data_IF_120325537814
#
_entry.id   IF_120325537814
#
_cell.length_a   1.000
_cell.length_b   1.000
_cell.length_c   1.000
_cell.angle_alpha   90.00
_cell.angle_beta   90.00
_cell.angle_gamma   90.00
#
_symmetry.space_group_name_H-M   'P 1'
#
loop_
_entity.id
_entity.type
_entity.pdbx_description
1 polymer ?
#
# COMPACT_ATOMS: atom_id res chain seq x y z
N UNK A 1 21.82 -1.42 23.02
CA UNK A 1 21.01 -0.47 23.77
C UNK A 1 20.84 0.72 23.20
N UNK A 2 19.83 1.31 22.53
CA UNK A 2 19.18 2.64 22.22
C UNK A 2 19.27 2.53 20.50
N UNK A 3 18.32 2.25 19.83
CA UNK A 3 17.92 2.97 18.66
C UNK A 3 16.14 4.11 18.98
N UNK A 4 15.89 3.09 19.78
CA UNK A 4 14.34 4.05 20.28
C UNK A 4 14.78 5.48 21.09
N UNK A 5 14.90 4.91 21.85
CA UNK A 5 15.49 6.25 23.03
C UNK A 5 16.78 7.42 22.43
N UNK A 6 17.74 6.87 22.11
CA UNK A 6 18.94 7.34 21.48
C UNK A 6 17.82 8.73 20.01
N UNK A 7 17.08 7.82 19.36
CA UNK A 7 16.01 8.71 18.13
C UNK A 7 15.14 9.76 18.79
N UNK A 8 14.81 9.76 20.03
CA UNK A 8 13.81 10.55 21.01
C UNK A 8 14.94 11.25 21.76
N UNK A 9 15.74 10.93 21.77
CA UNK A 9 16.26 11.99 22.97
C UNK A 9 17.57 12.77 22.64
N UNK A 10 17.57 12.62 21.21
CA UNK A 10 18.47 13.29 20.26
C UNK A 10 17.93 14.26 19.12
N UNK A 11 17.16 14.20 19.03
CA UNK A 11 16.38 14.94 18.36
C UNK A 11 14.63 15.13 18.14
N UNK A 12 14.50 16.00 19.23
CA UNK A 12 13.33 16.76 19.89
C UNK A 12 12.03 17.92 18.67
N UNK A 13 13.35 17.86 17.81
CA UNK A 13 12.63 18.26 16.66
C UNK A 13 11.90 17.57 15.61
N UNK A 14 12.25 17.02 15.22
CA UNK A 14 11.74 14.94 14.27
C UNK A 14 10.42 15.00 15.17
N UNK A 15 10.09 15.12 15.99
CA UNK A 15 9.23 14.32 16.92
C UNK A 15 7.96 15.60 16.90
N UNK A 16 8.45 16.61 17.01
CA UNK A 16 7.44 17.81 16.65
C UNK A 16 6.83 18.00 15.56
N UNK A 17 7.85 17.73 14.52
CA UNK A 17 7.45 17.40 12.70
C UNK A 17 6.65 16.19 12.24
N UNK A 18 6.48 15.44 13.15
CA UNK A 18 5.65 14.21 13.43
C UNK A 18 4.55 14.42 13.80
N UNK A 19 4.12 15.19 14.98
CA UNK A 19 2.82 15.51 14.99
C UNK A 19 2.64 16.53 14.01
N UNK A 20 2.98 17.55 13.77
CA UNK A 20 2.35 18.85 12.83
C UNK A 20 1.81 18.05 11.45
N UNK A 21 3.25 17.02 11.08
CA UNK A 21 2.86 16.39 9.82
C UNK A 21 1.13 15.01 9.71
N UNK A 22 1.28 14.78 10.87
CA UNK A 22 -0.11 13.81 11.64
C UNK A 22 -1.29 15.30 11.33
N UNK A 23 -1.50 16.08 11.92
CA UNK A 23 -1.77 17.09 11.84
C UNK A 23 -2.47 17.71 10.32
N UNK A 24 -1.51 17.95 10.09
CA UNK A 24 -1.42 18.77 8.10
C UNK A 24 -2.45 17.25 7.54
N UNK A 25 -1.98 16.00 8.11
CA UNK A 25 -2.81 15.50 7.38
C UNK A 25 -4.18 14.85 7.16
N UNK A 26 -4.18 15.07 8.61
CA UNK A 26 -5.74 14.97 8.80
C UNK A 26 -7.15 16.13 8.77
N UNK A 27 -6.52 17.14 8.12
CA UNK A 27 -6.76 18.61 7.58
C UNK A 27 -6.57 17.83 6.06
N UNK A 28 -5.61 17.16 5.04
CA UNK A 28 -5.53 17.25 3.80
C UNK A 28 -6.70 15.98 3.63
N UNK A 29 -6.92 14.98 4.83
CA UNK A 29 -8.07 13.70 4.08
C UNK A 29 -9.08 14.11 4.61
N UNK A 30 -9.48 15.16 5.11
CA UNK A 30 -11.05 15.89 5.09
C UNK A 30 -10.92 16.88 4.08
N UNK A 31 -10.00 17.58 3.15
CA UNK A 31 -10.85 17.97 1.90
C UNK A 31 -10.97 17.31 1.44
N UNK A 32 -12.56 18.16 0.86
CA UNK A 32 -12.85 17.76 -0.49
C UNK A 32 -11.98 16.89 -1.80
N UNK A 33 -11.70 16.41 -2.57
CA UNK A 33 -11.31 15.71 -3.75
C UNK A 33 -12.15 16.26 -4.56
N UNK A 34 -12.02 16.56 -5.53
CA UNK A 34 -13.27 16.84 -7.25
C UNK A 34 -12.10 15.30 -7.64
N UNK A 35 -13.43 14.24 -8.19
CA UNK A 35 -12.94 12.99 -8.56
C UNK A 35 -12.78 13.49 -10.14
N UNK A 36 -13.19 14.50 -10.62
CA UNK A 36 -12.61 15.31 -12.01
C UNK A 36 -11.49 15.67 -12.32
N UNK A 37 -10.57 15.70 -10.81
CA UNK A 37 -9.15 16.35 -11.13
C UNK A 37 -8.56 14.80 -10.68
N UNK A 38 -8.70 13.88 -10.76
CA UNK A 38 -8.37 12.50 -10.86
C UNK A 38 -7.68 11.75 -11.52
N UNK A 39 -6.69 10.96 -11.76
CA UNK A 39 -6.36 10.51 -13.18
C UNK A 39 -6.85 9.34 -12.90
N UNK A 40 -7.47 8.58 -11.82
CA UNK A 40 -7.91 6.69 -12.07
C UNK A 40 -9.52 7.64 -12.05
N UNK A 41 -9.86 6.68 -13.48
CA UNK A 41 -11.46 6.98 -13.77
C UNK A 41 -12.37 5.84 -12.51
N UNK A 42 -13.21 6.67 -11.95
CA UNK A 42 -13.73 5.98 -11.30
C UNK A 42 -14.88 5.64 -11.76
N UNK A 43 -15.67 5.99 -12.79
CA UNK A 43 -16.53 5.88 -13.76
C UNK A 43 -16.34 3.98 -14.09
N UNK A 44 -14.91 4.05 -14.62
CA UNK A 44 -15.49 2.64 -14.80
C UNK A 44 -15.41 1.54 -14.03
N UNK A 45 -15.00 1.36 -13.09
CA UNK A 45 -14.99 0.68 -11.81
C UNK A 45 -16.71 0.59 -11.20
N UNK A 46 -17.14 1.78 -11.30
CA UNK A 46 -18.55 1.71 -11.27
C UNK A 46 -19.20 1.34 -12.35
N UNK A 47 -19.17 2.10 -13.68
CA UNK A 47 -20.37 1.16 -14.47
C UNK A 47 -19.93 0.11 -15.00
N UNK A 48 -18.97 -0.80 -14.39
CA UNK A 48 -18.65 -3.05 -14.33
C UNK A 48 -19.29 -3.10 -13.12
N UNK A 49 -19.67 -2.67 -12.32
CA UNK A 49 -20.31 -2.34 -10.84
C UNK A 49 -21.85 -2.62 -11.26
N UNK A 50 -22.38 -1.46 -12.03
CA UNK A 50 -23.81 -1.59 -12.14
C UNK A 50 -24.02 -2.65 -13.45
N UNK A 51 -23.31 -2.58 -14.33
CA UNK A 51 -23.55 -3.59 -15.31
C UNK A 51 -23.96 -5.48 -14.56
N UNK A 52 -22.73 -5.38 -13.66
CA UNK A 52 -22.80 -6.59 -13.30
C UNK A 52 -23.87 -6.51 -11.77
N UNK A 53 -24.09 -5.74 -11.14
CA UNK A 53 -25.01 -6.15 -9.99
C UNK A 53 -26.65 -5.94 -10.86
N UNK A 54 -26.61 -5.56 -12.64
CA UNK A 54 -28.21 -5.76 -12.49
C UNK A 54 -27.88 -7.03 -13.10
N UNK A 55 -26.63 -7.51 -13.77
CA UNK A 55 -27.02 -9.04 -14.61
C UNK A 55 -26.90 -9.98 -13.16
N UNK A 56 -26.40 -9.89 -12.11
CA UNK A 56 -26.83 -10.44 -10.81
C UNK A 56 -28.03 -11.10 -10.21
N UNK A 57 -28.66 -9.15 -10.04
CA UNK A 57 -30.07 -9.53 -9.76
C UNK A 57 -31.40 -9.91 -10.36
N UNK A 58 -30.76 -10.15 -12.00
CA UNK A 58 -31.58 -10.58 -13.00
C UNK A 58 -31.73 -11.97 -12.85
N UNK A 59 -30.58 -12.67 -12.60
CA UNK A 59 -30.33 -13.90 -12.75
C UNK A 59 -30.64 -14.60 -11.33
N UNK A 60 -30.71 -14.00 -10.11
CA UNK A 60 -31.23 -14.40 -9.04
C UNK A 60 -32.65 -14.32 -8.88
N UNK A 61 -33.67 -13.13 -9.46
CA UNK A 61 -35.12 -13.06 -9.50
C UNK A 61 -34.95 -14.75 -10.83
N UNK A 62 -34.71 -15.10 -11.67
CA UNK A 62 -35.25 -16.20 -12.31
C UNK A 62 -34.63 -17.28 -11.56
N UNK A 63 -33.96 -17.40 -10.49
CA UNK A 63 -33.88 -18.28 -9.96
C UNK A 63 -34.52 -18.51 -8.64
N UNK A 64 -35.28 -17.15 -7.98
CA UNK A 64 -36.74 -17.49 -7.12
C UNK A 64 -35.87 -17.35 -5.69
N UNK A 65 -34.27 -16.98 -5.87
CA UNK A 65 -33.56 -16.45 -4.38
C UNK A 65 -34.10 -15.25 -4.50
N UNK A 66 -34.50 -14.89 -2.72
CA UNK A 66 -34.03 -13.85 -2.61
C UNK A 66 -32.48 -13.08 -2.13
N UNK A 67 -31.54 -13.86 -1.94
CA UNK A 67 -30.47 -13.46 -1.74
C UNK A 67 -29.58 -12.50 -2.82
N UNK A 68 -30.02 -12.36 -3.48
CA UNK A 68 -29.38 -11.90 -4.84
C UNK A 68 -29.19 -10.72 -5.37
N UNK A 69 -30.37 -9.33 -4.44
CA UNK A 69 -30.31 -8.48 -5.27
C UNK A 69 -28.55 -7.98 -4.52
N UNK A 70 -27.96 -6.63 -5.19
CA UNK A 70 -27.03 -6.24 -5.22
C UNK A 70 -27.35 -4.38 -6.06
N UNK A 71 -27.40 -3.66 -5.21
CA UNK A 71 -27.53 -2.22 -5.48
C UNK A 71 -26.87 -1.81 -6.75
N UNK A 72 -27.28 -0.83 -7.41
CA UNK A 72 -26.30 -0.25 -8.39
C UNK A 72 -25.31 0.59 -8.18
N UNK A 73 -25.58 0.88 -6.58
CA UNK A 73 -24.48 1.76 -5.94
C UNK A 73 -23.95 0.98 -4.53
N UNK A 74 -22.80 0.66 -5.02
CA UNK A 74 -21.94 0.04 -3.63
C UNK A 74 -22.09 0.80 -2.60
N UNK A 75 -21.73 2.08 -2.52
CA UNK A 75 -22.15 2.76 -0.75
C UNK A 75 -23.72 2.62 -0.57
N UNK A 76 -24.55 1.81 -1.68
CA UNK A 76 -25.91 1.73 -0.41
C UNK A 76 -25.99 0.17 0.48
N UNK A 77 -24.66 -0.13 0.32
CA UNK A 77 -24.84 -1.56 0.84
C UNK A 77 -24.13 -1.26 2.60
N UNK A 78 -24.61 -2.30 2.97
CA UNK A 78 -23.91 -2.30 4.56
C UNK A 78 -22.34 -2.72 4.32
N UNK A 79 -21.11 -2.66 5.51
CA UNK A 79 -19.78 -3.07 5.63
C UNK A 79 -20.22 -4.69 4.95
N UNK A 80 -20.95 -5.22 5.76
CA UNK A 80 -20.77 -6.82 5.83
C UNK A 80 -21.32 -7.26 4.09
N UNK A 81 -22.42 -6.80 3.50
CA UNK A 81 -22.90 -7.10 2.30
C UNK A 81 -21.92 -6.44 1.29
N UNK A 82 -21.49 -5.23 1.58
CA UNK A 82 -20.13 -4.87 0.74
C UNK A 82 -19.30 -5.44 0.52
N UNK A 83 -19.15 -6.07 1.75
CA UNK A 83 -17.50 -7.39 1.71
C UNK A 83 -17.97 -8.53 0.80
N UNK A 84 -19.41 -8.71 1.03
CA UNK A 84 -19.54 -10.70 0.24
C UNK A 84 -19.99 -10.00 -1.66
N UNK A 85 -20.96 -8.26 -1.72
CA UNK A 85 -20.46 -8.25 -3.02
C UNK A 85 -19.43 -8.22 -4.09
N UNK A 86 -18.08 -7.42 -2.57
CA UNK A 86 -17.08 -6.91 -3.68
C UNK A 86 -16.30 -8.99 -4.21
N UNK A 87 -15.91 -9.38 -2.81
CA UNK A 87 -16.12 -10.63 -3.66
C UNK A 87 -16.19 -11.63 -4.61
N UNK A 88 -17.53 -11.11 -4.42
CA UNK A 88 -18.01 -11.66 -5.85
C UNK A 88 -17.74 -11.46 -7.38
N UNK A 89 -18.02 -10.03 -7.10
CA UNK A 89 -17.74 -9.08 -8.10
C UNK A 89 -16.94 -8.89 -9.02
N UNK A 90 -15.64 -9.52 -7.90
CA UNK A 90 -13.88 -10.12 -8.55
C UNK A 90 -14.43 -11.26 -9.04
N UNK A 91 -14.77 -12.05 -8.55
CA UNK A 91 -14.96 -13.61 -9.44
C UNK A 91 -15.61 -13.47 -10.77
N UNK A 92 -16.97 -12.71 -10.89
CA UNK A 92 -17.47 -12.78 -11.85
C UNK A 92 -17.53 -11.42 -12.49
N UNK A 93 -17.18 -10.71 -12.69
CA UNK A 93 -17.20 -9.34 -13.43
C UNK A 93 -16.29 -9.74 -15.08
N UNK A 94 -17.44 -9.56 -15.67
CA UNK A 94 -17.10 -9.72 -17.20
C UNK A 94 -17.24 -8.20 -17.75
N UNK A 95 -16.38 -8.12 -19.34
CA UNK A 95 -16.46 -7.15 -20.24
C UNK A 95 -18.07 -7.20 -20.60
N UNK A 96 -18.87 -6.41 -21.61
CA UNK A 96 -19.72 -6.38 -22.01
C UNK A 96 -20.16 -7.18 -23.15
N UNK A 97 -18.59 -7.66 -23.74
CA UNK A 97 -18.42 -8.88 -24.53
C UNK A 97 -18.77 -10.20 -24.18
N UNK A 98 -19.22 -10.32 -22.56
CA UNK A 98 -18.90 -11.67 -22.12
C UNK A 98 -17.64 -12.19 -21.74
N UNK A 99 -16.46 -11.45 -22.12
CA UNK A 99 -15.07 -11.61 -21.84
C UNK A 99 -14.31 -11.81 -20.04
N UNK A 100 -13.68 -12.22 -19.95
CA UNK A 100 -13.17 -12.16 -18.71
C UNK A 100 -12.10 -11.15 -18.96
N UNK A 101 -12.15 -10.02 -18.17
CA UNK A 101 -11.11 -8.69 -17.97
C UNK A 101 -9.72 -9.16 -17.30
N UNK A 102 -9.01 -8.53 -17.94
CA UNK A 102 -7.18 -8.88 -17.29
C UNK A 102 -7.26 -8.70 -15.61
N UNK A 103 -6.36 -9.39 -15.32
CA UNK A 103 -5.80 -9.18 -13.92
C UNK A 103 -5.63 -7.17 -13.36
N UNK A 104 -4.67 -6.76 -13.95
CA UNK A 104 -4.55 -5.43 -14.06
C UNK A 104 -6.16 -4.71 -13.87
N UNK A 105 -6.81 -5.09 -15.17
CA UNK A 105 -7.69 -4.23 -15.46
C UNK A 105 -9.35 -4.49 -14.51
N UNK A 106 -8.95 -5.93 -13.99
CA UNK A 106 -9.87 -6.35 -12.63
C UNK A 106 -9.38 -5.09 -11.36
N UNK A 107 -8.07 -5.28 -10.68
CA UNK A 107 -7.31 -4.30 -9.99
C UNK A 107 -8.01 -2.82 -10.11
N UNK A 108 -7.98 -2.48 -11.25
CA UNK A 108 -8.09 -1.09 -11.78
C UNK A 108 -9.54 -0.48 -11.50
N UNK A 109 -10.69 -1.89 -11.47
CA UNK A 109 -12.07 -1.69 -11.38
C UNK A 109 -12.27 -1.35 -10.16
N UNK A 110 -11.60 -2.49 -9.09
CA UNK A 110 -11.34 -2.23 -7.68
C UNK A 110 -10.97 -1.16 -7.01
N UNK A 111 -9.96 -0.49 -7.89
CA UNK A 111 -9.66 1.01 -7.26
C UNK A 111 -10.34 2.22 -7.52
N UNK A 112 -11.35 1.87 -8.34
CA UNK A 112 -12.20 3.46 -8.85
C UNK A 112 -13.31 3.08 -7.96
N UNK A 113 -13.93 2.02 -7.20
CA UNK A 113 -14.75 1.74 -6.66
C UNK A 113 -14.27 2.36 -4.78
N UNK A 114 -13.12 1.55 -4.98
CA UNK A 114 -12.34 2.20 -3.58
C UNK A 114 -12.68 3.87 -3.15
N UNK A 115 -12.00 4.60 -4.73
CA UNK A 115 -11.85 5.90 -4.67
C UNK A 115 -13.60 6.56 -4.83
N UNK A 116 -14.46 5.98 -5.35
CA UNK A 116 -15.90 6.34 -5.77
C UNK A 116 -16.60 5.95 -3.84
N UNK A 117 -16.19 5.05 -3.09
CA UNK A 117 -16.77 5.05 -1.70
C UNK A 117 -15.86 6.16 -0.65
N UNK A 118 -14.80 6.20 -1.08
CA UNK A 118 -13.74 6.97 -0.19
C UNK A 118 -14.02 8.23 -0.42
N UNK A 119 -13.93 9.18 -1.66
CA UNK A 119 -13.73 10.33 -2.22
C UNK A 119 -15.36 10.79 -2.69
N UNK A 120 -15.72 10.28 -3.45
CA UNK A 120 -17.63 10.72 -3.95
C UNK A 120 -18.77 10.31 -2.69
N UNK A 121 -18.27 9.42 -1.69
CA UNK A 121 -19.71 9.30 -0.89
C UNK A 121 -19.02 8.91 0.55
N UNK A 122 -17.63 9.22 1.12
CA UNK A 122 -17.13 9.76 2.44
C UNK A 122 -17.13 8.78 2.93
N UNK A 123 -17.06 7.28 2.63
CA UNK A 123 -16.31 6.58 3.33
C UNK A 123 -15.57 5.65 3.77
N UNK A 124 -14.83 5.41 4.77
CA UNK A 124 -13.26 5.75 5.41
C UNK A 124 -12.85 4.19 5.26
N UNK A 125 -13.39 3.45 5.22
CA UNK A 125 -13.36 1.99 5.19
C UNK A 125 -12.51 1.67 3.82
N UNK A 126 -11.57 1.48 4.10
CA UNK A 126 -10.56 0.63 2.83
C UNK A 126 -10.52 -0.80 2.44
N UNK A 127 -11.63 -1.26 1.82
CA UNK A 127 -11.82 -2.93 1.79
C UNK A 127 -10.23 -3.88 1.16
N UNK A 128 -9.45 -2.77 0.85
CA UNK A 128 -7.93 -3.81 0.29
C UNK A 128 -7.20 -4.00 1.62
N UNK A 129 -7.21 -3.51 2.86
CA UNK A 129 -6.97 -3.31 4.05
C UNK A 129 -8.07 -3.59 5.04
N UNK A 130 -8.90 -3.97 5.17
CA UNK A 130 -10.33 -3.70 6.14
C UNK A 130 -10.28 -4.93 7.00
N UNK A 131 -9.37 -6.00 7.06
CA UNK A 131 -9.12 -6.87 8.24
C UNK A 131 -9.57 -8.28 7.83
N UNK A 132 -10.27 -8.84 8.90
CA UNK A 132 -11.51 -9.60 8.18
C UNK A 132 -12.08 -10.30 8.06
N UNK A 133 -13.49 -8.83 7.96
CA UNK A 133 -14.64 -8.51 7.26
C UNK A 133 -14.53 -8.54 5.14
N UNK A 134 -12.69 -7.90 5.22
CA UNK A 134 -12.65 -8.19 3.94
C UNK A 134 -12.40 -9.18 3.15
N UNK A 135 -11.38 -10.13 4.12
CA UNK A 135 -10.79 -11.22 3.62
C UNK A 135 -11.39 -12.11 2.54
N UNK A 136 -12.58 -12.33 2.28
CA UNK A 136 -12.61 -12.93 0.55
C UNK A 136 -12.49 -12.02 -0.17
N UNK A 137 -12.79 -11.06 -0.44
CA UNK A 137 -12.38 -9.97 -1.28
C UNK A 137 -11.18 -9.87 -1.57
N UNK A 138 -10.26 -9.90 -0.59
CA UNK A 138 -8.71 -9.72 -0.46
C UNK A 138 -8.24 -11.13 -1.18
N UNK A 139 -8.58 -12.29 -0.72
CA UNK A 139 -8.52 -13.76 -1.41
C UNK A 139 -8.97 -13.75 -2.78
N UNK A 140 -10.05 -13.35 -3.09
CA UNK A 140 -10.52 -13.51 -3.79
C UNK A 140 -10.14 -12.60 -5.23
N UNK A 141 -9.41 -11.02 -5.06
CA UNK A 141 -8.36 -10.42 -5.68
C UNK A 141 -6.93 -11.30 -5.96
N UNK A 142 -6.45 -11.55 -4.64
CA UNK A 142 -5.00 -12.37 -5.01
C UNK A 142 -5.04 -13.09 -6.00
N UNK A 143 -6.12 -14.28 -5.97
CA UNK A 143 -6.36 -15.42 -6.94
C UNK A 143 -6.18 -14.59 -8.31
N UNK A 144 -6.56 -13.65 -8.89
CA UNK A 144 -7.09 -12.71 -9.99
C UNK A 144 -5.54 -12.41 -10.40
N UNK A 145 -4.65 -11.57 -9.41
CA UNK A 145 -3.67 -11.28 -9.37
C UNK A 145 -2.62 -11.92 -9.43
N UNK A 146 -1.78 -12.86 -8.81
CA UNK A 146 -1.29 -14.13 -8.95
C UNK A 146 -1.26 -14.82 -10.34
N UNK A 147 -1.98 -14.41 -11.07
CA UNK A 147 -1.80 -14.38 -13.00
C UNK A 147 -1.64 -13.53 -13.52
N UNK A 148 -0.75 -12.52 -13.17
CA UNK A 148 -0.62 -11.38 -14.12
C UNK A 148 0.34 -10.88 -14.16
N UNK A 149 0.87 -11.31 -15.55
CA UNK A 149 2.00 -11.05 -16.39
C UNK A 149 2.07 -9.82 -16.98
N UNK A 150 2.96 -9.21 -16.73
CA UNK A 150 3.07 -8.27 -17.90
C UNK A 150 3.53 -8.04 -19.20
N UNK A 151 2.94 -7.33 -19.98
CA UNK A 151 2.70 -7.19 -20.89
C UNK A 151 3.39 -6.18 -22.05
N UNK A 152 4.71 -6.75 -23.14
CA UNK A 152 5.40 -5.68 -23.13
C UNK A 152 4.99 -5.88 -24.90
N UNK A 153 4.21 -4.82 -25.30
CA UNK A 153 3.96 -5.05 -26.98
C UNK A 153 5.42 -5.04 -28.08
N UNK A 154 5.61 -5.14 -29.24
CA UNK A 154 6.64 -5.33 -30.06
C UNK A 154 7.33 -4.09 -30.18
N UNK A 155 6.77 -3.00 -29.68
CA UNK A 155 7.68 -1.69 -29.51
C UNK A 155 8.55 -1.76 -28.58
N UNK A 156 8.18 -2.48 -27.89
CA UNK A 156 8.99 -2.18 -25.83
C UNK A 156 8.32 -1.53 -25.12
N UNK A 157 7.14 -1.25 -25.53
CA UNK A 157 6.18 -0.37 -24.36
C UNK A 157 5.57 -1.55 -23.44
N UNK A 158 5.74 -1.35 -21.96
CA UNK A 158 4.97 -1.69 -20.95
C UNK A 158 3.43 -1.07 -21.45
N UNK A 159 2.87 -2.74 -21.11
CA UNK A 159 1.32 -2.33 -21.03
C UNK A 159 0.45 -2.44 -19.31
N UNK A 160 0.64 -1.26 -18.96
CA UNK A 160 0.21 -1.51 -17.39
C UNK A 160 -1.00 -0.43 -17.54
N UNK A 161 -2.57 -1.00 -17.00
CA UNK A 161 -3.14 0.16 -16.54
C UNK A 161 -2.91 0.79 -15.12
N UNK A 162 -2.67 0.03 -14.22
CA UNK A 162 -2.03 0.98 -12.93
C UNK A 162 -0.97 1.54 -12.91
N UNK A 163 -1.29 2.87 -12.39
CA UNK A 163 0.33 4.10 -12.10
C UNK A 163 -0.08 3.84 -11.02
N UNK A 164 1.49 4.48 -10.04
CA UNK A 164 1.55 4.66 -8.96
C UNK A 164 0.81 5.89 -8.52
N UNK A 165 0.34 6.92 -8.96
CA UNK A 165 -0.50 7.93 -8.92
C UNK A 165 -2.17 7.63 -8.08
N UNK A 166 -2.86 6.58 -9.09
CA UNK A 166 -4.08 5.81 -9.05
C UNK A 166 -3.91 5.68 -7.27
N UNK A 167 -2.57 4.80 -6.67
CA UNK A 167 -2.84 4.36 -5.18
C UNK A 167 -2.74 5.30 -4.30
N UNK A 168 -2.31 6.50 -4.90
CA UNK A 168 -2.20 7.57 -3.87
C UNK A 168 -3.63 8.50 -3.79
N UNK A 169 -4.30 8.40 -4.96
CA UNK A 169 -5.48 9.05 -5.18
C UNK A 169 -6.51 8.15 -4.58
N UNK A 170 -7.00 7.14 -4.26
CA UNK A 170 -7.67 6.40 -3.84
C UNK A 170 -7.37 5.39 -2.57
N UNK A 171 -6.25 6.47 -1.99
CA UNK A 171 -5.86 6.22 -0.69
C UNK A 171 -5.70 4.69 0.25
N UNK A 172 -4.32 4.57 -0.70
CA UNK A 172 -3.94 3.05 -1.05
C UNK A 172 -2.45 2.83 -0.37
N UNK A 173 -2.06 4.48 -1.09
CA UNK A 173 -0.68 4.45 -0.25
C UNK A 173 -0.85 5.71 0.45
N UNK A 174 -0.47 5.55 1.41
CA UNK A 174 -0.14 7.34 2.42
C UNK A 174 -0.36 6.38 3.45
N UNK A 175 -0.76 6.62 4.67
CA UNK A 175 -0.99 6.53 5.97
C UNK A 175 -2.68 7.35 6.83
N UNK A 176 -3.52 6.90 5.62
CA UNK A 176 -4.91 7.43 5.71
C UNK A 176 -5.23 6.13 7.11
N UNK A 177 -4.19 5.36 7.46
CA UNK A 177 -4.86 3.99 8.55
C UNK A 177 -3.26 3.43 8.52
N UNK A 178 -3.15 2.49 9.97
CA UNK A 178 -2.26 1.43 10.04
C UNK A 178 -1.75 0.52 8.63
N UNK A 179 -2.85 0.23 8.52
CA UNK A 179 -2.27 -0.93 6.66
C UNK A 179 -1.69 -0.25 5.94
N UNK A 180 -2.34 1.00 5.30
CA UNK A 180 -2.38 1.98 4.00
C UNK A 180 -0.43 2.79 4.66
N UNK A 181 -0.74 2.97 5.44
CA UNK A 181 1.01 3.34 6.28
C UNK A 181 2.01 2.13 5.77
N UNK A 182 1.72 1.12 6.60
CA UNK A 182 2.55 -0.40 6.15
C UNK A 182 2.90 -0.34 4.82
N UNK A 183 1.73 -0.85 4.04
CA UNK A 183 1.96 -0.92 2.42
C UNK A 183 2.47 -0.11 1.90
N UNK A 184 2.41 0.97 2.21
CA UNK A 184 2.85 2.16 1.62
C UNK A 184 4.61 2.14 2.12
N UNK A 185 5.20 1.59 2.82
CA UNK A 185 6.54 1.49 2.75
C UNK A 185 7.34 0.03 2.26
N UNK A 186 6.13 -0.72 2.39
CA UNK A 186 6.49 -1.56 1.51
C UNK A 186 6.56 -1.34 0.16
N UNK A 187 5.66 -0.84 -0.45
CA UNK A 187 5.76 -0.50 -1.98
C UNK A 187 6.93 0.49 -1.90
N UNK A 188 7.35 1.60 -1.16
CA UNK A 188 8.98 2.00 -1.46
C UNK A 188 9.93 1.04 -1.63
N UNK A 189 9.72 0.24 -0.39
CA UNK A 189 10.94 -0.75 -0.13
C UNK A 189 10.76 -1.69 -1.60
N UNK A 190 9.71 -1.94 -2.52
CA UNK A 190 9.90 -2.66 -3.79
C UNK A 190 10.54 -1.86 -4.58
N UNK A 191 9.84 -0.97 -4.49
CA UNK A 191 10.23 0.19 -5.91
C UNK A 191 11.82 0.64 -5.56
N UNK A 192 12.24 1.06 -4.65
CA UNK A 192 13.62 1.82 -5.02
C UNK A 192 14.82 0.99 -4.39
N UNK A 193 14.27 0.10 -3.48
CA UNK A 193 15.14 -0.91 -2.89
C UNK A 193 15.15 -2.65 -4.06
N UNK A 194 14.02 -2.57 -4.40
CA UNK A 194 14.23 -4.22 -5.01
C UNK A 194 14.19 -4.95 -4.83
N UNK A 195 13.20 -4.79 -3.11
CA UNK A 195 12.30 -6.12 -2.77
C UNK A 195 11.82 -6.75 -3.52
N UNK A 196 11.61 -8.13 -4.16
CA UNK A 196 10.77 -8.53 -5.16
C UNK A 196 9.67 -9.88 -4.71
N UNK A 197 10.24 -10.43 -3.50
CA UNK A 197 9.64 -11.95 -2.67
C UNK A 197 9.45 -11.63 -1.91
N UNK A 198 8.17 -12.33 -0.96
CA UNK A 198 7.44 -12.02 0.01
C UNK A 198 8.65 -12.59 1.23
N UNK A 199 9.52 -13.19 0.72
CA UNK A 199 10.40 -13.88 1.65
C UNK A 199 11.23 -12.48 1.96
N UNK A 200 12.35 -11.90 1.05
CA UNK A 200 12.88 -10.88 1.37
C UNK A 200 11.98 -9.52 2.30
N UNK A 201 10.87 -9.27 2.08
CA UNK A 201 9.79 -8.79 2.77
C UNK A 201 10.13 -9.18 4.30
N UNK A 202 9.95 -10.27 4.22
CA UNK A 202 9.62 -10.98 5.94
C UNK A 202 11.22 -11.37 6.36
N UNK A 203 12.45 -10.94 5.73
CA UNK A 203 13.31 -11.03 6.65
C UNK A 203 13.67 -9.55 6.81
N UNK A 204 12.75 -8.69 6.54
CA UNK A 204 13.12 -7.21 7.21
C UNK A 204 12.98 -7.48 8.72
N UNK A 205 13.83 -6.20 9.16
CA UNK A 205 14.35 -6.29 10.66
C UNK A 205 14.35 -4.32 10.80
N UNK A 206 14.17 -4.11 11.84
CA UNK A 206 14.16 -2.78 12.13
C UNK A 206 15.73 -2.62 12.22
N UNK A 207 16.95 -3.39 12.67
CA UNK A 207 18.01 -3.23 12.70
C UNK A 207 18.34 -2.59 11.27
N UNK A 208 17.62 -2.80 9.99
CA UNK A 208 18.23 -2.56 8.80
C UNK A 208 18.41 -1.26 8.43
N UNK A 209 17.36 -0.70 8.92
CA UNK A 209 16.88 1.05 8.85
C UNK A 209 17.65 1.94 9.70
N UNK A 210 18.13 3.04 9.12
CA UNK A 210 18.77 3.97 10.00
C UNK A 210 18.51 5.61 9.45
N UNK A 211 18.12 6.08 9.73
CA UNK A 211 17.59 7.75 10.21
C UNK A 211 18.94 8.42 9.96
N UNK A 212 19.47 9.22 8.77
CA UNK A 212 21.14 9.99 8.29
C UNK A 212 20.79 11.20 7.88
N UNK A 213 21.70 11.95 8.55
CA UNK A 213 21.91 13.29 7.52
C UNK A 213 22.17 12.77 6.04
N UNK A 214 20.98 13.77 5.39
CA UNK A 214 21.33 13.60 4.14
C UNK A 214 22.38 14.58 3.46
N UNK A 215 23.00 13.91 2.22
CA UNK A 215 24.33 14.64 1.90
C UNK A 215 24.51 15.73 1.55
N UNK A 216 25.38 16.57 1.72
CA UNK A 216 25.05 18.09 1.17
C UNK A 216 24.48 19.21 2.82
N UNK A 217 23.76 18.75 3.69
CA UNK A 217 22.74 19.10 4.88
C UNK A 217 24.40 19.85 5.87
N UNK A 218 24.86 20.21 5.25
CA UNK A 218 25.74 21.54 6.46
C UNK A 218 24.98 22.16 6.46
N UNK A 219 24.74 22.20 8.50
CA UNK A 219 23.94 23.08 9.12
C UNK A 219 24.11 24.54 9.06
N UNK A 220 23.37 25.08 8.09
CA UNK A 220 23.33 26.49 8.31
C UNK A 220 21.63 26.79 8.73
N UNK A 221 22.43 26.75 10.12
CA UNK A 221 21.09 27.76 10.89
C UNK A 221 19.84 26.83 10.99
N UNK A 222 19.50 26.28 11.88
CA UNK A 222 18.68 25.89 13.29
C UNK A 222 17.45 25.15 13.09
N UNK A 223 17.29 24.91 11.64
CA UNK A 223 15.92 24.39 10.25
C UNK A 223 16.43 22.51 11.28
N UNK A 224 15.79 21.74 11.68
CA UNK A 224 16.14 20.45 11.88
C UNK A 224 16.84 19.77 10.31
N UNK A 225 17.65 19.49 10.19
CA UNK A 225 18.47 19.26 9.00
C UNK A 225 17.91 18.38 8.60
N UNK A 226 18.07 17.96 6.93
CA UNK A 226 17.30 16.98 6.29
C UNK A 226 18.00 15.55 6.34
N UNK A 227 17.44 14.72 6.51
CA UNK A 227 17.24 13.07 6.43
C UNK A 227 17.19 12.54 5.41
N UNK A 228 18.19 11.71 5.21
CA UNK A 228 18.03 10.31 4.45
C UNK A 228 17.74 9.44 5.34
N UNK A 229 16.49 8.15 4.62
CA UNK A 229 16.15 6.71 5.11
C UNK A 229 17.36 6.06 4.44
N UNK A 230 18.18 5.34 5.29
CA UNK A 230 19.63 4.76 4.74
C UNK A 230 18.48 2.65 5.32
N UNK A 231 18.94 2.17 4.02
CA UNK A 231 18.57 0.64 4.57
C UNK A 231 19.54 0.09 3.66
N UNK A 232 20.13 -1.09 4.88
CA UNK A 232 20.97 -2.22 4.66
C UNK A 232 20.68 -3.35 4.75
N UNK A 233 20.47 -4.00 3.95
CA UNK A 233 20.14 -5.40 4.09
C UNK A 233 21.03 -6.46 4.06
N UNK A 234 20.36 -7.70 5.40
CA UNK A 234 21.21 -8.81 5.24
C UNK A 234 21.32 -9.61 4.77
N UNK A 235 20.81 -10.35 3.74
CA UNK A 235 20.25 -11.71 2.75
C UNK A 235 19.75 -10.81 1.39
N UNK A 236 20.00 -11.51 0.96
CA UNK A 236 19.66 -11.89 -0.65
C UNK A 236 20.20 -11.46 -1.89
N UNK A 237 20.18 -10.77 -3.09
CA UNK A 237 21.34 -10.27 -3.78
C UNK A 237 21.76 -8.92 -3.74
N UNK A 238 21.33 -8.29 -3.26
CA UNK A 238 21.25 -7.09 -2.40
C UNK A 238 21.83 -7.35 -1.21
N UNK A 239 22.43 -7.84 -0.52
CA UNK A 239 23.17 -8.21 0.30
C UNK A 239 24.23 -7.31 0.91
N UNK A 240 24.86 -6.20 1.53
CA UNK A 240 25.88 -5.33 1.74
C UNK A 240 25.72 -4.18 0.59
N UNK A 241 24.81 -4.11 0.10
CA UNK A 241 24.24 -3.13 -0.60
C UNK A 241 24.06 -2.05 0.06
N UNK A 242 23.83 -0.52 0.11
CA UNK A 242 23.58 0.78 1.12
C UNK A 242 22.26 1.34 -0.01
N UNK A 243 21.24 1.59 0.58
CA UNK A 243 20.49 2.20 -0.35
C UNK A 243 19.99 3.53 0.63
N UNK A 244 19.78 4.63 -0.33
CA UNK A 244 19.40 6.17 0.43
C UNK A 244 18.37 6.08 -0.35
N UNK A 245 17.05 6.55 0.34
CA UNK A 245 15.83 7.22 -0.19
C UNK A 245 16.03 8.60 0.91
N UNK A 246 15.98 10.07 -0.08
CA UNK A 246 15.78 11.37 0.43
C UNK A 246 14.71 11.87 0.58
N UNK A 247 14.52 12.74 1.01
CA UNK A 247 13.51 13.41 1.40
C UNK A 247 12.40 13.95 0.35
N UNK A 248 11.20 14.05 -0.07
CA UNK A 248 10.47 14.18 -1.34
C UNK A 248 9.91 15.36 -1.34
N UNK A 249 9.63 16.14 -1.56
CA UNK A 249 9.17 17.63 -1.90
C UNK A 249 7.85 17.45 -1.35
N UNK A 250 6.87 17.05 -1.64
CA UNK A 250 5.66 16.46 -1.12
C UNK A 250 5.79 15.54 0.14
N UNK A 251 5.99 16.36 1.65
CA UNK A 251 5.44 15.53 2.83
C UNK A 251 4.85 14.61 3.11
N UNK A 252 3.91 14.15 2.35
CA UNK A 252 2.56 13.28 2.70
C UNK A 252 2.82 12.07 1.47
N UNK A 253 3.72 12.43 0.82
CA UNK A 253 4.34 10.73 -0.35
C UNK A 253 6.24 10.79 0.22
N UNK A 254 6.31 11.39 1.16
CA UNK A 254 7.83 11.66 1.17
C UNK A 254 8.21 10.22 2.17
N UNK A 255 9.34 9.74 1.54
CA UNK A 255 9.47 7.89 1.99
C UNK A 255 10.43 8.01 3.70
N UNK A 256 11.05 9.32 3.86
CA UNK A 256 11.70 9.21 5.27
C UNK A 256 10.67 10.10 6.23
N UNK A 257 9.74 10.87 5.75
CA UNK A 257 8.51 10.99 6.96
C UNK A 257 7.77 9.78 6.83
N UNK A 258 7.19 9.50 6.00
CA UNK A 258 6.14 8.08 6.36
C UNK A 258 7.21 7.45 7.36
N UNK A 259 8.14 6.99 7.09
CA UNK A 259 8.94 5.80 7.80
C UNK A 259 9.15 6.58 9.25
N UNK A 260 9.38 8.25 9.70
CA UNK A 260 8.79 8.31 10.96
C UNK A 260 7.65 8.30 11.51
N UNK A 261 6.73 8.25 11.26
CA UNK A 261 5.12 8.41 11.38
C UNK A 261 5.26 6.62 12.00
N UNK A 262 5.97 5.72 11.05
CA UNK A 262 5.89 4.36 11.28
C UNK A 262 6.69 4.37 12.58
N UNK A 263 7.51 4.74 13.17
CA UNK A 263 8.46 3.97 13.69
C UNK A 263 8.11 4.90 15.33
N UNK A 264 7.25 6.51 14.90
CA UNK A 264 6.06 6.88 15.99
C UNK A 264 5.37 5.95 16.10
N UNK A 265 4.43 5.41 15.80
CA UNK A 265 3.38 4.73 15.92
C UNK A 265 3.61 2.84 16.90
N UNK A 266 5.17 2.79 16.27
CA UNK A 266 5.22 1.52 16.77
C UNK A 266 5.19 1.30 18.63
N UNK A 267 4.76 -0.31 18.87
CA UNK A 267 5.21 0.05 20.24
C UNK A 267 6.10 -0.21 20.89
N UNK A 268 6.48 0.25 22.12
CA UNK A 268 7.95 0.22 22.68
C UNK A 268 8.35 -1.44 22.91
N UNK A 269 9.45 -1.87 22.54
CA UNK A 269 9.76 -3.14 22.91
C UNK A 269 10.30 -3.45 24.10
N UNK A 270 10.11 -4.27 24.77
CA UNK A 270 11.35 -4.31 26.25
C UNK A 270 12.69 -4.30 26.16
N UNK A 271 13.35 -3.86 26.83
CA UNK A 271 15.29 -3.73 26.53
C UNK A 271 15.62 -5.11 25.91
N UNK A 272 14.81 -6.75 26.37
CA UNK A 272 15.07 -7.82 26.29
C UNK A 272 15.10 -8.17 24.47
N UNK A 273 14.23 -7.45 24.07
CA UNK A 273 13.43 -7.91 22.79
C UNK A 273 13.72 -6.71 21.83
N UNK A 274 13.69 -5.45 22.21
CA UNK A 274 14.00 -4.94 21.52
C UNK A 274 15.76 -4.22 20.88
N UNK A 275 15.82 -4.30 19.74
CA UNK A 275 17.08 -4.62 18.89
C UNK A 275 16.56 -4.75 17.89
N UNK A 276 17.92 -5.20 17.16
CA UNK A 276 18.21 -4.84 15.11
C UNK A 276 17.58 -6.27 15.28
N UNK A 277 16.78 -7.27 15.68
CA UNK A 277 16.16 -8.43 15.41
C UNK A 277 14.90 -7.97 15.27
N UNK A 278 14.34 -7.27 15.68
CA UNK A 278 12.73 -6.68 15.31
C UNK A 278 11.88 -6.71 14.40
N UNK A 279 10.97 -7.51 13.96
CA UNK A 279 10.51 -7.73 13.02
C UNK A 279 9.78 -6.22 11.89
N UNK A 280 10.17 -5.97 10.91
CA UNK A 280 10.29 -4.97 10.13
C UNK A 280 8.50 -4.49 10.29
N UNK A 281 8.10 -5.58 9.51
CA UNK A 281 6.15 -5.43 9.60
C UNK A 281 5.56 -6.19 10.34
N UNK A 282 4.80 -4.84 11.28
CA UNK A 282 3.94 -5.90 12.34
C UNK A 282 2.14 -5.62 12.49
N UNK A 283 1.96 -6.58 12.82
CA UNK A 283 0.41 -6.49 12.31
C UNK A 283 -0.26 -4.99 12.70
N UNK A 284 -1.34 -4.49 12.29
CA UNK A 284 -2.20 -3.50 12.99
C UNK A 284 -2.96 -3.84 14.08
N UNK A 285 -2.79 -3.15 15.38
CA UNK A 285 -3.76 -3.74 16.09
C UNK A 285 -5.25 -3.35 15.65
N UNK A 286 -5.81 -4.52 15.58
CA UNK A 286 -7.44 -4.62 15.18
C UNK A 286 -8.43 -4.37 16.35
N UNK A 287 -7.62 -4.31 17.60
CA UNK A 287 -8.76 -3.93 18.55
C UNK A 287 -8.71 -2.24 18.85
N UNK A 288 -7.99 -1.63 18.36
CA UNK A 288 -8.26 -0.06 18.36
C UNK A 288 -8.42 0.36 16.86
N UNK A 289 -9.03 1.69 17.41
CA UNK A 289 -9.41 1.98 15.65
C UNK A 289 -7.97 2.54 14.95
N UNK A 290 -7.11 3.00 15.68
CA UNK A 290 -5.91 3.28 15.11
C UNK A 290 -5.69 4.79 14.93
N UNK A 291 -6.81 5.53 15.24
CA UNK A 291 -6.83 6.89 14.76
C UNK A 291 -5.57 7.65 14.87
N UNK A 292 -5.53 8.92 13.92
CA UNK A 292 -4.17 9.47 13.97
C UNK A 292 -3.47 9.96 15.68
N UNK A 293 -4.59 10.49 16.88
CA UNK A 293 -4.13 10.30 17.79
C UNK A 293 -3.90 9.91 19.02
N UNK A 294 -4.21 7.93 18.45
CA UNK A 294 -3.79 6.95 19.24
C UNK A 294 -2.03 6.75 19.15
N UNK A 295 -1.76 7.09 20.55
CA UNK A 295 -0.03 6.53 20.51
C UNK A 295 0.47 5.58 19.64
N UNK A 296 -0.21 4.39 19.53
CA UNK A 296 0.51 3.07 19.02
C UNK A 296 -1.25 2.78 18.01
N UNK A 297 -0.42 2.10 16.70
CA UNK A 297 -1.04 1.41 15.96
C UNK A 297 -0.75 -0.35 15.30
N UNK A 298 0.33 -0.73 15.82
CA UNK A 298 0.85 -2.11 15.56
C UNK A 298 0.73 -2.75 16.79
N UNK A 299 0.75 -3.79 16.38
CA UNK A 299 0.72 -4.89 17.94
C UNK A 299 2.39 -5.51 17.80
N UNK A 300 2.23 -5.61 19.43
CA UNK A 300 3.70 -6.32 19.97
C UNK A 300 4.27 -7.56 19.43
N UNK A 301 2.58 -8.34 19.16
CA UNK A 301 2.54 -9.90 19.43
C UNK A 301 3.16 -10.68 18.56
N UNK A 302 2.56 -9.84 17.10
CA UNK A 302 2.06 -10.28 15.61
C UNK A 302 2.86 -9.42 14.78
N UNK A 303 3.54 -9.95 13.55
CA UNK A 303 4.07 -9.62 12.45
C UNK A 303 2.94 -10.38 11.39
N UNK A 304 3.13 -9.23 10.13
CA UNK A 304 2.58 -9.94 9.05
C UNK A 304 2.98 -11.68 8.47
N UNK A 305 2.31 -12.21 8.05
CA UNK A 305 3.01 -13.50 7.80
C UNK A 305 3.21 -13.05 6.12
N UNK A 306 4.22 -14.07 5.55
CA UNK A 306 4.96 -14.38 4.08
C UNK A 306 3.85 -14.19 3.27
N UNK A 307 2.68 -14.90 3.45
CA UNK A 307 1.21 -15.45 2.95
C UNK A 307 1.01 -13.58 2.49
N UNK A 308 0.79 -12.64 3.53
CA UNK A 308 -0.15 -11.59 3.39
C UNK A 308 1.02 -10.66 2.45
N UNK A 309 2.25 -10.83 2.74
CA UNK A 309 3.14 -10.37 2.07
C UNK A 309 2.85 -10.76 0.55
N UNK A 310 3.07 -11.50 0.25
CA UNK A 310 2.76 -12.04 -0.61
C UNK A 310 1.42 -11.87 -1.72
N UNK A 311 0.37 -11.65 -1.06
CA UNK A 311 -0.88 -11.01 -1.77
C UNK A 311 -0.79 -9.50 -1.49
N UNK A 312 0.73 -8.71 -1.34
CA UNK A 312 0.76 -7.53 -1.08
C UNK A 312 1.32 -7.45 -2.29
N UNK A 313 2.78 -8.38 -2.59
CA UNK A 313 3.15 -8.26 -3.68
C UNK A 313 2.76 -8.67 -5.05
N UNK A 314 1.60 -9.63 -4.88
CA UNK A 314 0.59 -9.44 -6.30
C UNK A 314 -0.40 -8.34 -6.67
N UNK A 315 -0.54 -7.44 -5.48
CA UNK A 315 -0.90 -6.35 -5.98
C UNK A 315 -0.11 -5.27 -6.53
N UNK A 316 1.34 -5.30 -5.98
CA UNK A 316 2.03 -4.01 -6.65
C UNK A 316 2.34 -4.73 -8.18
N UNK A 317 3.05 -5.28 -7.85
CA UNK A 317 3.40 -6.15 -9.02
C UNK A 317 2.50 -5.91 -10.53
N UNK A 318 1.16 -5.25 -10.59
CA UNK A 318 0.73 -5.12 -11.40
C UNK A 318 0.85 -3.49 -11.85
N UNK A 319 1.73 -2.72 -11.07
CA UNK A 319 1.57 -1.13 -11.17
C UNK A 319 3.16 -1.09 -11.81
N UNK A 320 2.80 0.18 -13.37
CA UNK A 320 3.66 0.29 -13.75
C UNK A 320 5.11 0.54 -13.34
N UNK A 321 5.20 1.77 -12.13
CA UNK A 321 6.56 2.28 -11.97
C UNK A 321 7.50 1.03 -11.23
N UNK A 322 6.41 -0.44 -10.32
CA UNK A 322 7.18 -1.22 -10.14
C UNK A 322 7.40 -2.47 -11.07
N UNK A 323 7.01 -2.30 -12.26
CA UNK A 323 7.29 -3.45 -13.39
C UNK A 323 8.52 -2.47 -14.15
N UNK A 324 8.57 -1.38 -14.34
CA UNK A 324 9.67 -0.24 -15.07
C UNK A 324 10.78 -0.79 -14.20
N UNK A 325 10.77 -0.84 -12.70
CA UNK A 325 11.81 -0.88 -11.57
C UNK A 325 12.61 -2.04 -12.06
N UNK A 326 11.29 -3.38 -12.12
CA UNK A 326 12.19 -4.47 -12.11
C UNK A 326 12.48 -4.82 -13.64
N UNK A 327 12.10 -4.07 -14.31
CA UNK A 327 12.79 -4.24 -15.83
C UNK A 327 13.99 -3.06 -15.89
N UNK A 328 14.02 -2.65 -15.19
CA UNK A 328 15.69 -1.75 -14.90
C UNK A 328 16.80 -2.48 -14.23
N UNK A 329 16.32 -3.36 -13.38
CA UNK A 329 17.31 -4.62 -12.68
C UNK A 329 17.37 -5.16 -13.16
N UNK A 330 16.74 -6.01 -14.22
CA UNK A 330 17.36 -7.47 -15.04
C UNK A 330 17.92 -6.81 -16.18
N UNK A 331 17.86 -5.31 -16.67
CA UNK A 331 18.61 -4.76 -17.30
C UNK A 331 20.29 -4.48 -16.98
N UNK A 332 20.04 -4.24 -15.84
CA UNK A 332 21.79 -4.01 -15.31
C UNK A 332 22.50 -5.26 -15.10
N UNK A 333 21.63 -5.99 -14.77
CA UNK A 333 22.13 -7.76 -14.64
C UNK A 333 22.67 -8.61 -15.76
N UNK A 334 21.88 -8.27 -16.90
CA UNK A 334 22.27 -8.99 -18.21
C UNK A 334 23.52 -8.44 -19.00
N UNK A 335 23.98 -7.03 -18.52
CA UNK A 335 25.34 -6.38 -18.50
C UNK A 335 26.48 -6.15 -17.97
N UNK A 336 26.42 -7.48 -16.71
CA UNK A 336 27.71 -8.05 -16.08
C UNK A 336 27.89 -9.72 -16.68
N UNK A 337 29.00 -9.50 -17.73
CA UNK A 337 29.52 -10.70 -17.69
C UNK A 337 30.16 -11.09 -16.79
N UNK A 338 30.58 -10.88 -15.89
CA UNK A 338 31.38 -11.70 -14.69
C UNK A 338 30.39 -12.60 -13.55
N UNK A 339 29.44 -12.49 -13.65
CA UNK A 339 28.80 -13.10 -12.47
C UNK A 339 28.45 -14.90 -13.16
N UNK A 340 28.97 -15.25 -13.91
CA UNK A 340 28.93 -17.10 -14.09
C UNK A 340 29.74 -17.57 -13.33
#
# INVERSE_FOLDING_TARGET
>A
SRILPVIQESHPIIWLDVNQLLFQIIAASKRPRSSLAMSLKFSYGLTAWKNWSRATTAAAANSGTDYGFVPPDPAELDTLELADALARFVREVRKPSGEEYAADSVYYLCLGLQGHLAIDRGRDENFFCGGPVFYEFCHALDGVLDRYTARVTEDGTLVCRIEELHLWECRQLGFHSADSLLFTLFYFLTRYVGLHTAQEHAALSLGQFALVPAPGAASTDGSGGSFALRFSPQSGYAAGMTYELTEAADPLKCPVRLFQVYLAKRPQFPATVAGPSEPFYLLPDRQRACEPTDPVWYSREACLSEAELNRWLNRIKCVKEIQEAIMHAQMQWSVDPNAM
#
